data_IF_428875527965
#
_entry.id   IF_428875527965
#
_cell.length_a   1.000
_cell.length_b   1.000
_cell.length_c   1.000
_cell.angle_alpha   90.00
_cell.angle_beta   90.00
_cell.angle_gamma   90.00
#
_symmetry.space_group_name_H-M   'P 1'
#
loop_
_entity.id
_entity.type
_entity.pdbx_description
1 polymer ?
#
# COMPACT_ATOMS: atom_id res chain seq x y z
N UNK A 1 41.72 -14.90 -22.79
CA UNK A 1 40.09 -13.86 -22.78
C UNK A 1 39.98 -13.75 -21.35
N UNK A 2 40.85 -12.68 -20.81
CA UNK A 2 39.81 -12.62 -19.13
C UNK A 2 38.40 -12.46 -19.02
N UNK A 3 37.46 -13.38 -18.99
CA UNK A 3 36.30 -12.82 -18.01
C UNK A 3 36.34 -12.36 -16.86
N UNK A 4 35.97 -10.78 -17.34
CA UNK A 4 35.40 -10.03 -15.80
C UNK A 4 34.36 -10.74 -15.09
N UNK A 5 34.43 -11.35 -13.80
CA UNK A 5 33.24 -11.52 -13.07
C UNK A 5 32.64 -10.20 -12.68
N UNK A 6 31.25 -9.74 -13.29
CA UNK A 6 30.61 -8.96 -12.93
C UNK A 6 29.96 -9.64 -11.80
N UNK A 7 30.38 -9.37 -10.66
CA UNK A 7 29.38 -9.84 -9.69
C UNK A 7 28.14 -8.80 -9.36
N UNK A 8 26.82 -9.02 -9.29
CA UNK A 8 25.69 -7.94 -9.60
C UNK A 8 25.95 -7.11 -8.00
N UNK A 9 27.22 -6.08 -8.03
CA UNK A 9 26.74 -4.90 -6.81
C UNK A 9 25.66 -4.55 -6.73
N UNK A 10 24.12 -4.45 -6.54
CA UNK A 10 23.36 -3.76 -6.69
C UNK A 10 23.79 -2.55 -5.71
N UNK A 11 24.33 -1.62 -6.38
CA UNK A 11 24.07 -0.11 -6.30
C UNK A 11 22.46 0.04 -6.33
N UNK A 12 21.54 -0.12 -5.26
CA UNK A 12 20.86 0.49 -4.84
C UNK A 12 20.95 2.04 -4.77
N UNK A 13 21.29 2.86 -5.39
CA UNK A 13 20.90 3.89 -6.08
C UNK A 13 19.62 4.76 -5.05
N UNK A 14 20.00 4.93 -4.03
CA UNK A 14 19.02 5.36 -3.01
C UNK A 14 17.93 6.46 -3.37
N UNK A 15 17.14 6.09 -3.34
CA UNK A 15 15.95 6.94 -4.12
C UNK A 15 15.98 8.19 -3.63
N UNK A 16 16.68 9.43 -3.98
CA UNK A 16 17.00 10.97 -3.48
C UNK A 16 15.68 10.93 -3.34
N UNK A 17 14.60 10.99 -2.35
CA UNK A 17 13.36 11.37 -2.42
C UNK A 17 12.97 11.78 -1.18
N UNK A 18 13.91 11.29 -0.25
CA UNK A 18 13.47 11.19 1.45
C UNK A 18 13.53 13.11 2.09
N UNK A 19 14.24 13.86 1.31
CA UNK A 19 13.99 15.44 1.59
C UNK A 19 12.98 16.09 1.51
N UNK A 20 12.00 15.65 0.21
CA UNK A 20 10.90 15.91 0.09
C UNK A 20 9.50 15.78 0.67
N UNK A 21 9.63 14.41 1.96
CA UNK A 21 8.87 13.95 2.95
C UNK A 21 9.04 14.75 4.12
N UNK A 22 10.38 15.38 4.07
CA UNK A 22 10.73 16.09 5.45
C UNK A 22 10.11 17.38 5.06
N UNK A 23 10.67 18.04 4.24
CA UNK A 23 10.42 19.54 3.93
C UNK A 23 8.93 19.51 4.02
N UNK A 24 7.97 18.50 3.42
CA UNK A 24 6.37 18.99 3.67
C UNK A 24 6.07 18.34 5.09
N UNK A 25 6.67 17.48 5.49
CA UNK A 25 6.56 17.53 6.96
C UNK A 25 6.68 18.98 8.21
N UNK A 26 7.63 19.49 7.67
CA UNK A 26 7.88 20.61 8.04
C UNK A 26 7.00 21.54 7.65
N UNK A 27 6.69 21.78 6.14
CA UNK A 27 5.85 22.95 6.00
C UNK A 27 4.30 22.59 6.59
N UNK A 28 3.98 21.34 6.43
CA UNK A 28 2.53 20.95 7.13
C UNK A 28 2.55 21.37 8.42
N UNK A 29 3.61 20.69 9.41
CA UNK A 29 3.72 21.24 10.47
C UNK A 29 3.25 22.83 10.86
N UNK A 30 4.62 23.73 10.13
CA UNK A 30 4.13 24.97 10.02
C UNK A 30 2.51 25.55 9.81
N UNK A 31 2.13 25.01 8.92
CA UNK A 31 1.19 25.30 8.45
C UNK A 31 -0.06 25.12 9.28
N UNK A 32 0.11 24.04 10.01
CA UNK A 32 -0.89 23.03 10.77
C UNK A 32 -0.64 24.35 12.61
N UNK A 33 0.26 24.63 12.64
CA UNK A 33 0.39 25.76 13.98
C UNK A 33 -0.01 26.93 13.51
N UNK A 34 -0.05 27.27 12.50
CA UNK A 34 -0.39 28.89 11.77
C UNK A 34 -1.79 28.52 11.86
N UNK A 35 -2.67 27.32 11.37
CA UNK A 35 -4.18 26.87 11.07
C UNK A 35 -4.67 26.70 12.94
N UNK A 36 -4.25 26.47 13.78
CA UNK A 36 -4.58 26.54 15.20
C UNK A 36 -4.76 27.54 15.93
N UNK A 37 -3.34 28.88 15.48
CA UNK A 37 -3.26 29.75 16.20
C UNK A 37 -4.44 30.54 15.57
N UNK A 38 -5.25 30.68 13.93
CA UNK A 38 -5.62 31.44 13.19
C UNK A 38 -7.23 30.46 14.04
N UNK A 39 -7.70 29.60 13.90
CA UNK A 39 -8.58 29.13 14.29
C UNK A 39 -8.96 29.14 16.22
N UNK A 40 -8.01 29.39 17.13
CA UNK A 40 -8.39 29.65 18.48
C UNK A 40 -8.18 30.80 18.71
N UNK A 41 -7.39 31.60 18.28
CA UNK A 41 -7.04 32.63 18.71
C UNK A 41 -8.42 33.87 18.58
N UNK A 42 -8.57 34.50 19.91
CA UNK A 42 -9.54 36.20 19.62
C UNK A 42 -9.09 37.46 18.39
N UNK A 43 -10.59 37.42 18.49
CA UNK A 43 -10.62 38.76 17.12
C UNK A 43 -9.79 39.76 17.49
N UNK A 44 -9.75 39.99 18.44
CA UNK A 44 -9.19 41.46 19.24
C UNK A 44 -7.73 41.41 18.70
N UNK A 45 -7.00 39.86 19.19
CA UNK A 45 -5.22 39.73 18.96
C UNK A 45 -4.79 39.43 17.64
N UNK A 46 -5.89 39.06 16.60
CA UNK A 46 -6.06 38.72 15.18
C UNK A 46 -5.22 40.27 14.43
N UNK A 47 -6.50 40.92 14.74
CA UNK A 47 -6.55 42.64 14.20
C UNK A 47 -5.23 43.42 14.88
N UNK A 48 -4.88 43.24 16.15
CA UNK A 48 -4.10 44.01 16.98
C UNK A 48 -2.12 42.93 15.82
N UNK A 49 -1.98 42.19 15.50
CA UNK A 49 -1.51 41.69 14.38
C UNK A 49 -1.82 42.14 13.09
N UNK A 50 -2.52 42.90 12.42
CA UNK A 50 -2.80 43.09 11.62
C UNK A 50 -3.64 42.56 10.49
N UNK A 51 -3.72 41.28 11.43
CA UNK A 51 -5.14 40.20 10.30
C UNK A 51 -6.30 41.13 10.31
N UNK A 52 -6.69 41.93 9.36
CA UNK A 52 -8.26 42.01 9.35
C UNK A 52 -9.13 41.24 8.06
N UNK A 53 -8.26 40.22 7.17
CA UNK A 53 -9.09 39.57 6.48
C UNK A 53 -8.80 38.19 6.18
N UNK A 54 -9.60 37.21 6.87
CA UNK A 54 -9.41 35.77 6.92
C UNK A 54 -10.89 35.22 6.61
N UNK A 55 -10.98 33.95 6.56
CA UNK A 55 -12.61 33.18 6.33
C UNK A 55 -13.44 32.89 7.42
N UNK A 56 -14.72 32.83 7.18
CA UNK A 56 -15.15 32.59 8.50
C UNK A 56 -14.76 31.59 9.19
N UNK A 57 -15.00 31.78 10.92
CA UNK A 57 -14.36 30.73 11.51
C UNK A 57 -15.41 29.07 11.34
N UNK A 58 -16.26 29.38 10.68
CA UNK A 58 -16.73 27.79 10.38
C UNK A 58 -16.03 27.26 9.58
N UNK A 59 -15.01 27.29 9.10
CA UNK A 59 -13.54 26.59 8.16
C UNK A 59 -12.79 25.93 9.16
N UNK A 60 -13.06 26.11 10.57
CA UNK A 60 -12.01 25.49 11.16
C UNK A 60 -12.52 24.38 11.46
N UNK A 61 -13.94 24.08 11.96
CA UNK A 61 -14.67 23.29 11.84
C UNK A 61 -15.00 22.00 11.01
N UNK A 62 -14.90 22.85 9.77
CA UNK A 62 -15.69 22.24 8.12
C UNK A 62 -14.65 21.28 7.94
N UNK A 63 -13.41 21.47 7.55
CA UNK A 63 -12.05 21.38 7.26
C UNK A 63 -11.71 20.04 7.97
N UNK A 64 -11.64 19.81 9.02
CA UNK A 64 -11.69 18.35 10.11
C UNK A 64 -12.57 17.66 9.88
N UNK A 65 -14.07 18.02 9.98
CA UNK A 65 -14.95 17.37 9.19
C UNK A 65 -15.25 16.59 7.93
N UNK A 66 -14.81 17.44 6.99
CA UNK A 66 -14.82 17.37 5.74
C UNK A 66 -13.89 15.76 5.69
N UNK A 67 -12.23 16.67 6.02
CA UNK A 67 -11.12 15.29 5.76
C UNK A 67 -11.46 14.12 6.53
N UNK A 68 -12.15 13.88 7.23
CA UNK A 68 -13.02 12.65 7.94
C UNK A 68 -13.62 12.04 6.72
N UNK A 69 -14.59 12.78 6.23
CA UNK A 69 -15.53 12.37 5.29
C UNK A 69 -14.70 11.90 4.44
N UNK A 70 -13.74 12.26 3.40
CA UNK A 70 -12.55 12.47 2.46
C UNK A 70 -12.32 11.01 3.15
N UNK A 71 -11.53 11.06 3.75
CA UNK A 71 -10.86 9.29 3.93
C UNK A 71 -12.15 7.98 3.91
N UNK A 72 -13.21 8.22 4.82
CA UNK A 72 -14.28 7.10 4.76
C UNK A 72 -14.46 6.79 3.26
N UNK A 73 -14.79 8.10 2.27
CA UNK A 73 -15.04 8.13 1.03
C UNK A 73 -13.67 7.53 0.01
N UNK A 74 -12.85 7.91 -0.03
CA UNK A 74 -11.29 7.24 -0.01
C UNK A 74 -11.36 5.44 -0.14
N UNK A 75 -11.40 5.07 0.99
CA UNK A 75 -12.12 3.73 1.25
C UNK A 75 -12.89 2.89 0.65
N UNK A 76 -14.30 3.44 0.61
CA UNK A 76 -15.03 3.07 -0.12
C UNK A 76 -15.18 2.98 -1.78
N UNK A 77 -14.57 4.62 -1.66
CA UNK A 77 -14.12 4.18 -3.59
C UNK A 77 -13.32 3.02 -4.30
N UNK A 78 -12.00 2.73 -3.53
CA UNK A 78 -11.21 2.16 -3.44
C UNK A 78 -11.97 0.52 -3.30
N UNK A 79 -12.19 0.48 -1.92
CA UNK A 79 -13.10 -0.71 -2.66
C UNK A 79 -14.06 -1.11 -3.73
N UNK A 80 -14.97 0.01 -4.04
CA UNK A 80 -15.20 -0.20 -5.14
C UNK A 80 -14.92 -0.47 -6.32
N UNK A 81 -13.53 0.17 -6.77
CA UNK A 81 -13.01 0.25 -8.05
C UNK A 81 -12.19 -1.32 -7.96
N UNK A 82 -11.80 -1.99 -6.60
CA UNK A 82 -11.62 -2.97 -6.27
C UNK A 82 -12.87 -4.42 -6.81
N UNK A 83 -13.46 -4.07 -6.54
CA UNK A 83 -14.69 -4.54 -7.06
C UNK A 83 -14.89 -4.89 -8.23
N UNK A 84 -14.71 -3.68 -9.45
CA UNK A 84 -15.07 -3.46 -10.69
C UNK A 84 -13.81 -3.85 -11.46
N UNK A 85 -12.72 -4.12 -10.86
CA UNK A 85 -11.55 -4.50 -11.22
C UNK A 85 -11.23 -6.09 -10.84
N UNK A 86 -12.16 -6.77 -9.98
CA UNK A 86 -11.76 -7.68 -9.61
C UNK A 86 -13.00 -8.99 -10.42
N UNK A 87 -12.41 -10.16 -10.54
CA UNK A 87 -13.67 -11.32 -10.74
C UNK A 87 -14.78 -11.00 -9.84
N UNK A 88 -16.26 -11.40 -10.80
CA UNK A 88 -17.09 -11.53 -9.60
C UNK A 88 -16.76 -12.64 -8.40
N UNK A 89 -17.28 -12.13 -7.56
CA UNK A 89 -17.23 -13.49 -6.14
C UNK A 89 -17.23 -14.77 -5.67
N UNK A 90 -18.35 -15.24 -7.30
CA UNK A 90 -18.67 -16.31 -7.13
C UNK A 90 -17.79 -17.52 -8.43
N UNK A 91 -16.81 -16.64 -8.80
CA UNK A 91 -15.67 -16.67 -9.58
C UNK A 91 -14.73 -17.50 -9.22
N UNK A 92 -14.66 -18.94 -9.73
CA UNK A 92 -13.30 -20.05 -9.52
C UNK A 92 -11.94 -19.05 -10.09
N UNK A 93 -12.14 -17.90 -10.31
CA UNK A 93 -11.01 -16.98 -11.09
C UNK A 93 -10.40 -16.54 -9.61
N UNK A 94 -11.30 -16.27 -8.84
CA UNK A 94 -10.48 -15.47 -7.48
C UNK A 94 -9.92 -16.43 -6.60
N UNK A 95 -10.00 -17.99 -6.82
CA UNK A 95 -9.26 -19.02 -6.19
C UNK A 95 -7.71 -19.18 -6.80
N UNK A 96 -7.72 -19.01 -8.14
CA UNK A 96 -6.46 -19.51 -9.16
C UNK A 96 -7.13 -18.85 -10.46
N UNK A 97 -6.08 -18.12 -11.08
CA UNK A 97 -6.74 -16.96 -11.49
C UNK A 97 -5.59 -17.13 -12.80
N UNK A 98 -5.27 -16.74 -14.46
CA UNK A 98 -4.85 -16.94 -15.22
C UNK A 98 -2.93 -16.74 -14.91
N UNK A 99 -3.06 -16.01 -13.90
CA UNK A 99 -1.54 -15.25 -14.01
C UNK A 99 -0.92 -16.14 -12.38
N UNK A 100 -1.78 -17.40 -11.85
CA UNK A 100 -1.13 -18.28 -11.33
C UNK A 100 -0.36 -19.03 -11.74
N UNK A 101 0.97 -19.30 -10.99
CA UNK A 101 2.22 -20.04 -11.06
C UNK A 101 2.35 -21.52 -10.96
N UNK A 102 1.01 -22.45 -10.94
CA UNK A 102 0.88 -23.76 -10.91
C UNK A 102 2.18 -24.74 -11.49
N UNK A 103 2.52 -24.98 -10.66
CA UNK A 103 3.88 -26.05 -11.34
C UNK A 103 3.38 -27.24 -11.74
N UNK A 104 3.66 -26.94 -13.11
CA UNK A 104 2.90 -28.49 -13.84
C UNK A 104 2.89 -29.34 -14.70
N UNK A 105 4.25 -29.88 -13.61
CA UNK A 105 5.03 -31.23 -13.51
C UNK A 105 5.59 -31.55 -12.43
N UNK A 106 4.72 -32.24 -12.07
CA UNK A 106 5.32 -33.01 -11.03
C UNK A 106 6.42 -34.24 -11.84
N UNK A 107 6.62 -34.64 -12.98
CA UNK A 107 7.75 -35.01 -13.69
C UNK A 107 8.64 -34.28 -13.96
N UNK A 108 8.52 -33.11 -13.42
CA UNK A 108 10.28 -32.82 -13.58
C UNK A 108 10.85 -32.31 -12.06
N UNK A 109 9.62 -32.74 -11.21
CA UNK A 109 10.24 -32.93 -9.52
C UNK A 109 10.87 -34.32 -9.20
N UNK A 110 10.43 -35.46 -10.50
CA UNK A 110 11.25 -36.37 -10.09
C UNK A 110 12.87 -36.35 -11.29
N UNK A 111 13.42 -35.31 -11.33
CA UNK A 111 14.80 -35.29 -12.42
C UNK A 111 15.44 -34.09 -11.62
N UNK A 112 14.96 -34.14 -10.12
CA UNK A 112 15.42 -32.63 -8.83
C UNK A 112 16.49 -33.76 -8.48
N UNK A 113 17.95 -33.36 -9.26
CA UNK A 113 19.27 -33.74 -8.64
C UNK A 113 19.20 -33.24 -7.34
N UNK A 114 20.00 -33.94 -6.17
CA UNK A 114 20.57 -33.06 -4.57
C UNK A 114 20.39 -31.95 -4.69
N UNK A 115 21.29 -30.99 -5.40
CA UNK A 115 21.90 -29.88 -5.89
C UNK A 115 20.80 -28.92 -6.12
N UNK A 116 19.53 -29.34 -6.48
CA UNK A 116 18.66 -28.05 -7.58
C UNK A 116 17.70 -27.67 -6.69
N UNK A 117 17.65 -26.48 -6.55
CA UNK A 117 16.79 -25.41 -6.03
C UNK A 117 15.29 -25.31 -6.89
N UNK A 118 14.10 -25.77 -7.08
CA UNK A 118 13.30 -25.55 -8.27
C UNK A 118 13.29 -24.21 -8.02
N UNK A 119 12.39 -23.54 -8.84
CA UNK A 119 12.16 -22.24 -8.87
C UNK A 119 10.13 -22.59 -7.87
N UNK A 120 9.72 -20.92 -7.53
CA UNK A 120 9.03 -20.92 -6.44
C UNK A 120 7.75 -20.96 -7.56
N UNK A 121 6.57 -22.08 -7.16
CA UNK A 121 5.46 -22.34 -7.89
C UNK A 121 4.09 -22.45 -6.73
N UNK A 122 3.14 -22.27 -7.04
CA UNK A 122 1.86 -22.06 -6.60
C UNK A 122 1.18 -23.92 -6.25
N UNK A 123 0.81 -24.14 -4.79
CA UNK A 123 0.54 -25.52 -4.54
C UNK A 123 -1.00 -25.32 -5.48
N UNK A 124 -1.75 -26.19 -5.57
CA UNK A 124 -3.01 -25.98 -5.88
C UNK A 124 -3.78 -26.56 -4.53
N UNK A 125 -4.78 -25.77 -3.89
CA UNK A 125 -5.30 -26.39 -2.51
C UNK A 125 -5.55 -27.53 -2.60
N UNK A 126 -6.44 -28.04 -3.87
CA UNK A 126 -7.02 -29.43 -3.56
C UNK A 126 -5.34 -30.40 -3.23
N UNK A 127 -3.93 -30.04 -4.05
CA UNK A 127 -3.43 -30.82 -3.10
C UNK A 127 -2.65 -30.55 -1.58
N UNK A 128 -2.87 -29.43 -1.28
CA UNK A 128 -2.82 -28.94 0.33
C UNK A 128 -3.62 -29.58 0.81
N UNK A 129 -4.50 -29.63 0.39
CA UNK A 129 -5.90 -30.10 1.58
C UNK A 129 -5.96 -31.69 1.56
N UNK A 130 -5.11 -32.71 0.52
CA UNK A 130 -5.18 -33.73 0.40
C UNK A 130 -4.12 -34.23 1.40
N UNK A 131 -2.35 -33.42 1.14
CA UNK A 131 -1.70 -33.43 2.25
C UNK A 131 -1.99 -33.29 3.38
N UNK A 132 -2.25 -32.35 3.94
CA UNK A 132 -2.00 -31.39 5.25
C UNK A 132 -3.70 -32.39 6.03
N UNK A 133 -4.88 -32.50 5.45
CA UNK A 133 -6.25 -32.99 6.13
C UNK A 133 -6.85 -34.27 5.82
N UNK A 134 -6.03 -34.56 4.99
CA UNK A 134 -6.66 -36.56 4.18
C UNK A 134 -6.10 -37.70 5.12
N UNK A 135 -5.01 -37.36 5.72
CA UNK A 135 -4.43 -37.96 7.06
C UNK A 135 -4.36 -38.23 8.35
N UNK A 136 -5.60 -37.53 8.63
CA UNK A 136 -5.83 -37.54 10.13
C UNK A 136 -6.99 -38.70 10.38
N UNK A 137 -6.64 -39.68 10.45
CA UNK A 137 -7.50 -40.65 11.39
C UNK A 137 -8.04 -40.23 12.38
N UNK A 138 -9.95 -40.04 11.88
CA UNK A 138 -10.74 -39.79 13.48
C UNK A 138 -10.97 -41.54 13.37
#
# INVERSE_FOLDING_TARGET
MSQTDESPTTLSKTPTYEYYGFVLYLLSFIAFAIYLLWAYLPKEVLESLGITYYPDRYWALALPVWSFVLVLFIFVAFISINFLNTAPLDSFNTITDDNANVGQNLSQLSKITDDFVPELHDIPIGIVNACLYQNKDL
#
